data_IF_603904498096
#
_entry.id   IF_603904498096
#
_cell.length_a   1.000
_cell.length_b   1.000
_cell.length_c   1.000
_cell.angle_alpha   90.00
_cell.angle_beta   90.00
_cell.angle_gamma   90.00
#
_symmetry.space_group_name_H-M   'P 1'
#
loop_
_entity.id
_entity.type
_entity.pdbx_description
1 polymer ?
#
# COMPACT_ATOMS: atom_id res chain seq x y z
N UNK A 1 -11.33 3.49 -7.97
CA UNK A 1 -9.85 3.52 -7.66
C UNK A 1 -9.19 4.55 -8.53
N UNK A 2 -8.08 5.03 -7.79
CA UNK A 2 -7.36 6.39 -8.07
C UNK A 2 -5.80 5.93 -8.45
N UNK A 3 -5.02 6.21 -9.26
CA UNK A 3 -3.73 6.08 -9.32
C UNK A 3 -2.46 7.15 -9.71
N UNK A 4 -1.49 6.94 -8.49
CA UNK A 4 -0.51 7.63 -8.08
C UNK A 4 0.67 6.94 -8.28
N UNK A 5 1.08 7.15 -9.70
CA UNK A 5 2.62 6.76 -9.82
C UNK A 5 3.65 7.48 -8.96
N UNK A 6 4.56 6.85 -9.18
CA UNK A 6 5.89 6.81 -7.72
C UNK A 6 7.29 6.11 -8.60
N UNK A 7 7.73 6.83 -9.39
CA UNK A 7 9.31 6.02 -10.38
C UNK A 7 8.61 5.04 -10.98
N UNK A 8 9.15 3.64 -10.78
CA UNK A 8 8.92 2.48 -11.78
C UNK A 8 7.62 1.89 -11.14
N UNK A 9 7.16 2.18 -9.70
CA UNK A 9 5.90 2.02 -9.27
C UNK A 9 4.47 2.76 -8.98
N UNK A 10 3.39 2.11 -9.00
CA UNK A 10 2.19 3.41 -8.55
C UNK A 10 1.53 2.52 -7.66
N UNK A 11 0.93 3.52 -6.52
CA UNK A 11 -0.42 3.02 -5.74
C UNK A 11 -1.13 3.32 -6.49
N UNK A 12 -2.27 2.36 -6.26
CA UNK A 12 -3.76 2.66 -6.84
C UNK A 12 -4.60 1.74 -5.50
N UNK A 13 -5.41 3.17 -5.37
CA UNK A 13 -5.80 3.20 -4.05
C UNK A 13 -7.57 3.36 -3.91
N UNK A 14 -8.37 2.77 -3.15
CA UNK A 14 -9.77 3.06 -3.27
C UNK A 14 -10.33 2.35 -1.79
N UNK A 15 -11.58 2.74 -1.71
CA UNK A 15 -11.76 1.74 -0.82
C UNK A 15 -12.83 1.11 -1.05
N UNK A 16 -12.47 -0.59 -0.43
CA UNK A 16 -13.07 -2.07 -0.76
C UNK A 16 -14.01 -2.05 -0.35
N UNK A 17 -14.75 -3.13 -0.40
CA UNK A 17 -16.01 -3.81 0.92
C UNK A 17 -15.82 -4.93 0.47
N UNK A 18 -15.89 -5.94 1.15
CA UNK A 18 -15.74 -7.30 1.51
C UNK A 18 -17.47 -7.85 1.91
N UNK A 19 -18.16 -8.36 1.69
CA UNK A 19 -19.52 -8.97 2.61
C UNK A 19 -19.69 -8.23 3.86
N UNK A 20 -19.08 -8.39 4.93
CA UNK A 20 -19.75 -7.72 5.96
C UNK A 20 -18.23 -6.59 6.64
N UNK A 21 -17.19 -6.63 5.95
CA UNK A 21 -16.26 -5.97 5.94
C UNK A 21 -15.92 -5.10 4.90
N UNK A 22 -14.92 -3.93 5.26
CA UNK A 22 -14.50 -3.20 4.12
C UNK A 22 -13.73 -2.10 4.67
N UNK A 23 -12.93 -1.30 4.09
CA UNK A 23 -12.28 0.21 4.47
C UNK A 23 -11.33 0.85 3.05
N UNK A 24 -10.04 1.64 3.59
CA UNK A 24 -9.19 1.72 2.73
C UNK A 24 -8.40 0.34 2.02
N UNK A 25 -7.99 1.05 0.78
CA UNK A 25 -6.80 -0.82 0.08
C UNK A 25 -5.92 0.30 -0.69
N UNK A 26 -4.68 -0.19 -0.56
CA UNK A 26 -3.40 0.10 -1.49
C UNK A 26 -2.97 -0.75 -2.16
N UNK A 27 -2.76 -0.74 -3.46
CA UNK A 27 -2.28 -1.96 -3.51
C UNK A 27 -0.83 -1.24 -4.47
N UNK A 28 0.20 -1.94 -4.58
CA UNK A 28 1.87 -1.14 -5.25
C UNK A 28 1.43 -2.27 -6.60
N UNK A 29 2.39 -1.70 -7.09
CA UNK A 29 1.67 -2.03 -8.85
C UNK A 29 3.26 -1.46 -10.01
N UNK A 30 3.58 -2.51 -10.63
CA UNK A 30 4.45 -1.75 -11.37
C UNK A 30 3.84 -2.68 -13.05
N UNK A 31 5.07 -2.11 -13.62
CA UNK A 31 4.36 -2.96 -15.31
C UNK A 31 6.09 -3.67 -15.38
N UNK A 32 5.78 -4.92 -15.94
CA UNK A 32 6.91 -5.73 -16.45
C UNK A 32 6.11 -6.73 -17.52
N UNK A 33 7.06 -6.64 -18.72
CA UNK A 33 6.75 -7.17 -19.73
C UNK A 33 5.47 -6.92 -20.46
N UNK A 34 5.24 -5.49 -20.41
CA UNK A 34 3.91 -4.61 -20.70
C UNK A 34 2.64 -5.50 -19.73
N UNK A 35 2.74 -5.91 -19.00
CA UNK A 35 1.48 -6.66 -17.63
C UNK A 35 1.82 -5.61 -16.62
N UNK A 36 0.86 -5.49 -16.18
CA UNK A 36 -0.01 -4.74 -14.54
C UNK A 36 0.55 -6.27 -13.94
N UNK A 37 1.44 -6.31 -13.02
CA UNK A 37 1.64 -6.87 -11.90
C UNK A 37 1.13 -6.12 -10.74
N UNK A 38 0.46 -7.00 -9.66
CA UNK A 38 0.33 -6.54 -8.22
C UNK A 38 1.51 -6.80 -7.27
N UNK A 39 2.35 -6.42 -6.67
CA UNK A 39 3.11 -6.89 -5.99
C UNK A 39 2.83 -6.58 -3.99
N UNK A 40 1.85 -5.90 -4.00
CA UNK A 40 1.14 -6.02 -2.68
C UNK A 40 -0.05 -5.30 -2.51
N UNK A 41 -0.48 -5.71 -1.58
CA UNK A 41 -1.81 -5.39 -1.53
C UNK A 41 -2.19 -5.21 0.01
N UNK A 42 -2.79 -3.82 0.25
CA UNK A 42 -2.89 -3.74 1.96
C UNK A 42 -4.32 -3.28 2.31
N UNK A 43 -4.94 -4.27 2.87
CA UNK A 43 -6.93 -4.14 2.78
C UNK A 43 -6.49 -3.71 4.30
N UNK A 44 -6.98 -2.33 4.81
CA UNK A 44 -6.56 -2.03 5.92
C UNK A 44 -8.37 -1.57 6.26
N UNK A 45 -9.02 -2.93 6.63
CA UNK A 45 -10.07 -3.25 6.48
C UNK A 45 -10.89 -3.01 8.23
N UNK A 46 -12.13 -2.25 8.95
CA UNK A 46 -12.82 -1.90 10.08
C UNK A 46 -12.36 -3.59 10.74
N UNK A 47 -12.63 -5.01 10.06
CA UNK A 47 -12.82 -5.84 11.27
C UNK A 47 -11.67 -6.60 11.58
N UNK A 48 -10.98 -6.99 10.14
CA UNK A 48 -9.63 -7.56 9.48
C UNK A 48 -8.52 -7.18 8.53
N UNK A 49 -7.92 -6.16 8.94
CA UNK A 49 -7.23 -5.47 8.33
C UNK A 49 -6.04 -6.27 7.93
N UNK A 50 -5.56 -6.45 6.76
CA UNK A 50 -4.66 -7.92 6.63
C UNK A 50 -4.28 -7.13 4.80
N UNK A 51 -2.58 -7.95 4.85
CA UNK A 51 -2.24 -7.61 3.57
C UNK A 51 -1.09 -8.73 2.71
N UNK A 52 -1.05 -8.52 1.50
CA UNK A 52 -0.58 -9.42 0.91
C UNK A 52 0.65 -9.25 -0.29
N UNK A 53 1.86 -10.68 -0.13
CA UNK A 53 2.84 -10.23 -1.26
C UNK A 53 2.41 -11.19 -1.96
N UNK A 54 3.00 -10.75 -3.68
CA UNK A 54 2.35 -11.10 -5.25
C UNK A 54 1.56 -11.62 -5.02
N UNK A 55 -0.20 -10.91 -4.76
CA UNK A 55 -1.52 -11.00 -5.00
C UNK A 55 -1.68 -12.28 -6.45
N UNK A 56 -1.05 -11.87 -7.39
CA UNK A 56 -1.38 -12.96 -8.65
C UNK A 56 -0.19 -14.09 -8.94
N UNK A 57 0.43 -14.13 -7.55
CA UNK A 57 1.44 -15.44 -7.71
C UNK A 57 1.30 -16.16 -6.61
N UNK A 58 2.34 -15.95 -5.36
CA UNK A 58 1.78 -16.32 -3.75
C UNK A 58 0.86 -15.92 -3.08
N UNK A 59 0.38 -14.90 -3.74
CA UNK A 59 -0.95 -14.58 -2.45
C UNK A 59 -0.64 -14.58 -0.86
N UNK A 60 0.56 -14.29 -0.56
CA UNK A 60 1.20 -14.60 0.67
C UNK A 60 0.52 -13.48 1.59
N UNK A 61 -0.49 -14.22 2.51
CA UNK A 61 -1.44 -12.97 3.38
C UNK A 61 -0.81 -13.02 4.63
N UNK A 62 -1.35 -12.13 5.44
CA UNK A 62 -0.49 -11.71 6.66
C UNK A 62 -1.69 -10.98 7.34
N UNK A 63 -2.23 -11.17 8.85
CA UNK A 63 -3.34 -10.26 9.46
C UNK A 63 -2.45 -9.52 10.22
N UNK A 64 -2.54 -7.83 10.24
CA UNK A 64 -2.68 -7.18 11.13
C UNK A 64 -3.55 -7.23 12.33
N UNK A 65 -2.64 -7.10 13.63
CA UNK A 65 -2.82 -7.61 14.49
C UNK A 65 -3.95 -5.98 15.25
N UNK A 66 -5.01 -6.20 15.22
CA UNK A 66 -5.57 -4.95 15.57
C UNK A 66 -5.47 -4.44 17.23
N UNK A 67 -5.04 -5.23 17.97
CA UNK A 67 -4.71 -5.35 19.96
C UNK A 67 -3.42 -4.71 19.42
N UNK A 68 -2.56 -4.67 18.58
CA UNK A 68 -1.09 -4.15 18.40
C UNK A 68 -1.48 -2.92 17.63
N UNK A 69 -2.44 -2.11 16.63
CA UNK A 69 -2.19 -1.62 15.73
C UNK A 69 -3.84 -1.20 15.30
N UNK A 70 -4.08 -0.18 16.08
CA UNK A 70 -5.24 0.72 16.20
C UNK A 70 -5.78 1.50 14.95
N UNK A 71 -4.52 1.55 13.96
CA UNK A 71 -4.86 2.41 12.91
C UNK A 71 -4.06 1.96 11.71
N UNK A 72 -4.77 0.88 10.77
CA UNK A 72 -4.10 0.00 10.15
C UNK A 72 -3.27 0.96 8.63
N UNK A 73 -4.14 2.00 8.31
CA UNK A 73 -3.99 2.97 7.29
C UNK A 73 -2.63 3.57 7.79
N UNK A 74 -2.51 4.33 9.01
CA UNK A 74 -1.46 5.46 9.07
C UNK A 74 0.09 4.30 9.46
N UNK A 75 -0.73 2.77 9.89
CA UNK A 75 0.40 1.96 9.94
C UNK A 75 1.60 1.95 8.84
N UNK A 76 0.27 1.28 7.84
CA UNK A 76 0.84 0.50 6.04
C UNK A 76 1.36 1.80 5.73
N UNK A 77 1.00 3.25 5.52
CA UNK A 77 1.85 4.01 5.21
C UNK A 77 3.21 4.44 5.84
N UNK A 78 3.26 4.29 6.90
CA UNK A 78 4.75 4.40 7.71
C UNK A 78 5.46 3.03 7.16
N UNK A 79 4.97 1.85 7.23
CA UNK A 79 5.57 0.45 6.41
C UNK A 79 6.05 0.63 5.10
N UNK A 80 5.36 1.24 4.29
CA UNK A 80 5.19 1.56 2.53
C UNK A 80 6.65 2.90 3.09
N UNK A 81 6.35 3.56 3.76
CA UNK A 81 7.27 4.89 3.76
C UNK A 81 9.04 4.40 3.87
N UNK A 82 8.82 3.09 4.80
CA UNK A 82 10.32 3.04 5.69
C UNK A 82 10.39 1.27 4.66
N UNK A 83 10.00 0.64 4.38
CA UNK A 83 10.63 -0.92 4.25
C UNK A 83 9.95 -1.24 2.70
N UNK A 84 9.39 -0.11 1.90
CA UNK A 84 8.45 -0.55 0.57
C UNK A 84 9.80 -1.68 -0.49
N UNK A 85 11.11 -1.01 -0.05
CA UNK A 85 12.12 -2.10 -0.96
C UNK A 85 12.22 -2.94 -0.37
N UNK A 86 12.66 -3.29 0.75
CA UNK A 86 12.58 -4.86 1.04
C UNK A 86 11.29 -5.55 0.66
N UNK A 87 10.08 -4.79 0.97
CA UNK A 87 8.84 -5.56 0.53
C UNK A 87 8.44 -5.83 -1.08
N UNK A 88 9.31 -4.92 -1.24
CA UNK A 88 9.06 -5.68 -3.12
C UNK A 88 10.21 -6.41 -3.37
N UNK A 89 11.25 -6.39 -2.47
CA UNK A 89 12.45 -7.79 -2.87
C UNK A 89 11.64 -9.22 -2.45
N UNK A 90 11.36 -8.83 -0.97
CA UNK A 90 10.41 -10.36 -0.73
C UNK A 90 9.18 -10.59 -1.57
N UNK A 91 8.26 -10.03 -2.26
CA UNK A 91 7.67 -10.07 -3.16
C UNK A 91 8.10 -10.50 -4.07
N UNK A 92 9.68 -10.90 -4.08
CA UNK A 92 10.12 -11.62 -5.49
C UNK A 92 10.34 -10.42 -6.92
N UNK A 93 10.66 -9.43 -6.10
CA UNK A 93 10.69 -8.50 -7.29
C UNK A 93 12.05 -7.74 -7.13
N UNK A 94 13.44 -8.14 -7.05
CA UNK A 94 14.62 -7.62 -6.29
C UNK A 94 14.86 -6.48 -7.85
N UNK A 95 14.71 -6.71 -8.79
CA UNK A 95 14.68 -5.42 -9.90
C UNK A 95 13.79 -4.29 -9.79
N UNK A 96 12.93 -4.61 -9.61
CA UNK A 96 11.70 -3.65 -9.22
C UNK A 96 12.22 -2.64 -7.91
N UNK A 97 12.43 -3.51 -6.68
CA UNK A 97 13.02 -2.72 -5.46
C UNK A 97 13.97 -2.09 -6.18
N UNK A 98 15.27 -2.44 -6.67
CA UNK A 98 16.68 -1.56 -6.88
C UNK A 98 15.94 -0.10 -7.67
N UNK A 99 15.04 -0.43 -8.10
CA UNK A 99 15.12 0.97 -9.15
C UNK A 99 14.13 1.80 -8.48
N UNK A 100 13.67 1.81 -7.46
CA UNK A 100 12.17 2.60 -6.14
C UNK A 100 12.96 4.03 -6.31
N UNK A 101 12.36 4.92 -6.50
CA UNK A 101 12.43 6.36 -6.62
C UNK A 101 12.00 6.44 -4.94
N UNK A 102 13.24 6.78 -3.91
CA UNK A 102 12.36 6.76 -2.29
C UNK A 102 12.15 8.48 -2.41
N UNK A 103 12.10 9.29 -3.28
CA UNK A 103 11.48 10.47 -3.04
C UNK A 103 10.23 10.89 -3.68
N UNK A 104 9.96 9.82 -4.59
CA UNK A 104 8.55 9.62 -5.32
C UNK A 104 7.89 8.68 -4.92
N UNK A 105 8.22 7.99 -4.40
CA UNK A 105 7.54 7.01 -2.97
C UNK A 105 6.64 8.11 -2.38
N UNK A 106 7.50 8.40 -1.37
CA UNK A 106 7.49 9.34 -0.38
C UNK A 106 5.98 10.76 -0.41
N UNK A 107 6.34 11.25 -2.10
CA UNK A 107 5.07 12.31 -2.39
C UNK A 107 3.88 11.49 -2.80
N UNK A 108 4.09 10.21 -3.75
CA UNK A 108 2.91 9.63 -3.80
C UNK A 108 2.00 8.92 -2.21
N UNK A 109 2.63 8.64 -1.29
CA UNK A 109 2.23 8.42 0.27
C UNK A 109 1.45 9.27 0.47
N UNK A 110 2.02 10.76 0.48
CA UNK A 110 1.42 11.88 1.27
C UNK A 110 0.37 12.01 -0.07
N UNK A 111 -0.42 12.02 -1.13
CA UNK A 111 -1.37 11.61 -1.75
C UNK A 111 -2.08 10.36 -1.55
N UNK A 112 -1.38 9.27 -1.07
CA UNK A 112 -2.35 8.16 -0.51
C UNK A 112 -3.02 8.75 1.01
N UNK A 113 -2.28 9.30 1.34
CA UNK A 113 -2.83 9.51 3.02
C UNK A 113 -3.69 10.70 3.04
N UNK A 114 -3.22 11.49 1.87
CA UNK A 114 -4.76 12.75 1.66
C UNK A 114 -5.56 12.34 0.73
N UNK A 115 -5.51 11.33 -0.02
CA UNK A 115 -7.40 10.57 -0.28
C UNK A 115 -7.98 9.81 0.56
N UNK A 116 -7.22 9.23 1.61
CA UNK A 116 -8.29 8.53 2.94
C UNK A 116 -8.64 9.60 4.25
N UNK A 117 -7.68 10.16 4.28
CA UNK A 117 -8.05 11.36 5.85
C UNK A 117 -8.09 12.67 5.23
N UNK A 118 -8.50 12.91 3.75
CA UNK A 118 -8.76 14.36 3.63
C UNK A 118 -7.54 15.15 3.85
N UNK A 119 -7.95 16.90 3.87
CA UNK A 119 -6.38 17.57 4.08
C UNK A 119 -6.72 17.81 5.50
N UNK A 120 -5.50 16.94 6.36
CA UNK A 120 -5.54 17.41 7.56
C UNK A 120 -5.63 18.46 7.86
N UNK A 121 -6.43 18.94 8.76
CA UNK A 121 -6.64 20.53 9.11
C UNK A 121 -5.85 20.64 10.21
N UNK A 122 -4.59 21.17 10.30
CA UNK A 122 -3.60 21.37 11.31
C UNK A 122 -4.67 21.71 12.27
N UNK A 123 -4.60 20.59 13.54
CA UNK A 123 -4.97 21.34 14.58
C UNK A 123 -3.92 22.48 15.22
N UNK A 124 -3.68 23.77 15.05
CA UNK A 124 -3.02 24.76 15.77
C UNK A 124 -3.42 24.86 17.07
N UNK A 125 -2.03 24.50 17.46
CA UNK A 125 -1.79 24.58 19.08
C UNK A 125 -2.60 25.58 20.26
#
# INVERSE_FOLDING_TARGET
>A
MESLPAGNVEFRVETRESRDDGGPSIRVQTTEDGKDVQLLRFDCFRIRPHYHYAPGGSNAGYDIDPTLVSDSLGWVISQLRTNLKDMVDRAGYPAVAEQLDQSAVSAALARVEAHFLGPRVAATP
#
